data_IF_116950707620
#
_entry.id   IF_116950707620
#
_cell.length_a   1.000
_cell.length_b   1.000
_cell.length_c   1.000
_cell.angle_alpha   90.00
_cell.angle_beta   90.00
_cell.angle_gamma   90.00
#
_symmetry.space_group_name_H-M   'P 1'
#
loop_
_entity.id
_entity.type
_entity.pdbx_description
1 polymer ?
#
# COMPACT_ATOMS: atom_id res chain seq x y z
N UNK A 1 -14.14 3.72 -44.37
CA UNK A 1 -12.85 4.05 -43.93
C UNK A 1 -12.61 3.85 -42.56
N UNK A 2 -13.53 3.66 -41.54
CA UNK A 2 -13.09 3.72 -40.12
C UNK A 2 -13.03 2.03 -40.00
N UNK A 3 -13.32 1.06 -41.00
CA UNK A 3 -13.02 -0.70 -40.65
C UNK A 3 -11.97 -0.78 -40.31
N UNK A 4 -10.98 -0.31 -41.30
CA UNK A 4 -9.50 -0.85 -41.15
C UNK A 4 -9.08 0.15 -39.88
N UNK A 5 -9.18 1.17 -39.81
CA UNK A 5 -8.39 1.68 -38.60
C UNK A 5 -8.98 1.05 -37.32
N UNK A 6 -9.78 0.16 -36.73
CA UNK A 6 -10.50 -0.40 -35.81
C UNK A 6 -9.78 -2.26 -36.18
N UNK A 7 -9.06 -2.09 -36.80
CA UNK A 7 -8.43 -3.56 -37.32
C UNK A 7 -6.71 -3.26 -36.34
N UNK A 8 -6.24 -2.20 -36.36
CA UNK A 8 -5.29 -1.66 -36.47
C UNK A 8 -5.04 -1.61 -35.07
N UNK A 9 -5.95 -1.15 -34.08
CA UNK A 9 -5.66 -0.97 -32.72
C UNK A 9 -5.81 -2.32 -32.04
N UNK A 10 -7.08 -3.50 -32.29
CA UNK A 10 -7.09 -4.45 -32.53
C UNK A 10 -6.12 -5.30 -32.33
N UNK A 11 -4.80 -4.97 -33.40
CA UNK A 11 -4.21 -6.02 -33.62
C UNK A 11 -2.71 -5.47 -32.60
N UNK A 12 -2.99 -4.09 -32.41
CA UNK A 12 -2.00 -3.81 -31.42
C UNK A 12 -2.18 -4.42 -29.83
N UNK A 13 -3.74 -4.68 -29.22
CA UNK A 13 -4.02 -4.67 -28.21
C UNK A 13 -4.43 -6.06 -28.24
N UNK A 14 -4.49 -7.23 -28.88
CA UNK A 14 -4.02 -8.55 -28.85
C UNK A 14 -2.29 -8.60 -28.90
N UNK A 15 -1.40 -7.68 -29.69
CA UNK A 15 -0.02 -8.47 -28.77
C UNK A 15 0.64 -7.81 -27.84
N UNK A 16 0.02 -6.89 -26.98
CA UNK A 16 0.04 -6.58 -25.58
C UNK A 16 -0.50 -7.60 -24.46
N UNK A 17 -1.58 -7.93 -24.95
CA UNK A 17 -2.52 -9.24 -24.20
C UNK A 17 -1.22 -10.38 -24.48
N UNK A 18 -1.08 -10.77 -25.79
CA UNK A 18 -0.25 -11.95 -25.85
C UNK A 18 0.88 -12.02 -25.10
N UNK A 19 1.81 -10.71 -24.84
CA UNK A 19 2.95 -10.55 -24.32
C UNK A 19 3.07 -10.32 -22.63
N UNK A 20 1.65 -10.01 -22.37
CA UNK A 20 1.53 -9.86 -21.06
C UNK A 20 1.38 -11.61 -19.97
N UNK A 21 0.54 -12.45 -21.33
CA UNK A 21 0.34 -13.50 -21.01
C UNK A 21 1.53 -14.76 -21.51
N UNK A 22 2.39 -14.45 -22.15
CA UNK A 22 3.36 -14.73 -21.93
C UNK A 22 4.79 -14.71 -20.89
N UNK A 23 4.80 -13.45 -20.01
CA UNK A 23 5.11 -13.08 -19.06
C UNK A 23 6.39 -12.32 -19.38
N UNK A 24 5.81 -11.97 -20.41
CA UNK A 24 7.01 -10.33 -20.69
C UNK A 24 6.33 -8.87 -20.71
N UNK A 25 6.37 -9.00 -19.10
CA UNK A 25 5.56 -7.91 -18.53
C UNK A 25 6.44 -6.28 -18.87
N UNK A 26 7.32 -6.41 -18.82
CA UNK A 26 8.39 -5.35 -19.11
C UNK A 26 8.23 -4.54 -20.15
N UNK A 27 8.23 -5.67 -21.38
CA UNK A 27 7.90 -5.10 -22.69
C UNK A 27 6.52 -4.80 -22.80
N UNK A 28 5.89 -5.37 -22.53
CA UNK A 28 4.04 -4.80 -22.79
C UNK A 28 4.21 -3.28 -21.88
N UNK A 29 4.74 -3.35 -20.87
CA UNK A 29 4.27 -2.28 -19.94
C UNK A 29 5.23 -0.93 -20.93
N UNK A 30 6.56 -1.32 -21.78
CA UNK A 30 7.18 -0.27 -22.25
C UNK A 30 6.60 0.06 -23.68
N UNK A 31 5.58 -1.02 -24.16
CA UNK A 31 4.75 -0.81 -25.40
C UNK A 31 3.77 0.03 -25.31
N UNK A 32 2.91 -0.09 -23.83
CA UNK A 32 1.98 0.96 -23.77
C UNK A 32 2.23 2.03 -23.09
N UNK A 33 3.17 2.48 -22.58
CA UNK A 33 4.19 3.97 -22.61
C UNK A 33 4.52 4.45 -23.82
N UNK A 34 5.07 4.11 -25.23
CA UNK A 34 5.25 3.91 -26.24
C UNK A 34 3.50 4.61 -27.56
N UNK A 35 2.80 3.79 -27.19
CA UNK A 35 1.64 3.98 -27.66
C UNK A 35 0.82 5.23 -26.77
N UNK A 36 0.93 5.57 -25.55
CA UNK A 36 0.77 7.09 -24.97
C UNK A 36 1.14 8.11 -26.07
N UNK A 37 2.78 7.48 -25.82
CA UNK A 37 3.03 9.47 -26.87
C UNK A 37 2.25 9.03 -28.22
N UNK A 38 2.07 8.35 -28.81
CA UNK A 38 2.20 8.27 -30.07
C UNK A 38 0.42 8.58 -30.07
N UNK A 39 -0.70 8.00 -29.43
CA UNK A 39 -1.72 8.44 -29.60
C UNK A 39 -2.12 9.43 -28.84
N UNK A 40 -1.28 10.15 -27.79
CA UNK A 40 -1.67 11.66 -27.36
C UNK A 40 -1.14 12.57 -28.15
N UNK A 41 -0.07 12.38 -28.99
CA UNK A 41 0.46 13.43 -30.43
C UNK A 41 -0.73 13.14 -31.54
N UNK A 42 -1.31 12.78 -31.57
CA UNK A 42 -2.76 12.35 -32.68
C UNK A 42 -4.07 13.21 -31.91
N UNK A 43 -4.05 13.47 -30.56
CA UNK A 43 -5.18 13.51 -29.59
C UNK A 43 -6.21 12.75 -29.45
N UNK A 44 -6.05 11.47 -30.02
CA UNK A 44 -6.93 10.10 -29.72
C UNK A 44 -7.11 10.03 -27.73
N UNK A 45 -7.72 10.85 -27.13
CA UNK A 45 -8.30 10.79 -25.66
C UNK A 45 -8.53 9.66 -25.40
N UNK A 46 -9.87 9.11 -25.90
CA UNK A 46 -10.70 8.46 -25.34
C UNK A 46 -10.02 7.01 -25.65
N UNK A 47 -9.44 6.92 -27.23
CA UNK A 47 -9.00 5.33 -27.40
C UNK A 47 -8.03 4.89 -26.34
N UNK A 48 -7.02 6.02 -25.69
CA UNK A 48 -5.92 6.08 -25.27
C UNK A 48 -6.66 5.97 -23.49
N UNK A 49 -7.31 6.76 -23.08
CA UNK A 49 -8.36 6.30 -21.67
C UNK A 49 -8.42 5.02 -21.94
N UNK A 50 -9.19 4.48 -22.52
CA UNK A 50 -9.41 2.85 -22.45
C UNK A 50 -8.54 1.81 -22.43
N UNK A 51 -7.42 2.30 -23.27
CA UNK A 51 -6.12 1.62 -23.77
C UNK A 51 -5.60 1.55 -22.25
N UNK A 52 -5.30 2.64 -21.38
CA UNK A 52 -4.25 3.00 -20.19
C UNK A 52 -5.03 2.22 -19.30
N UNK A 53 -6.09 2.48 -19.24
CA UNK A 53 -7.09 1.54 -18.07
C UNK A 53 -6.96 -0.06 -17.84
N UNK A 54 -7.16 -0.53 -18.96
CA UNK A 54 -7.35 -1.83 -19.39
C UNK A 54 -6.25 -2.40 -19.13
N UNK A 55 -4.56 -1.50 -19.94
CA UNK A 55 -3.57 -2.31 -19.78
C UNK A 55 -3.19 -2.21 -18.12
N UNK A 56 -3.17 -0.77 -17.16
CA UNK A 56 -3.11 -1.16 -15.61
C UNK A 56 -3.88 -2.20 -14.84
N UNK A 57 -4.80 -2.36 -15.30
CA UNK A 57 -6.24 -3.49 -14.72
C UNK A 57 -5.30 -4.39 -15.37
N UNK A 58 -4.93 -5.08 -16.22
CA UNK A 58 -3.99 -6.47 -16.52
C UNK A 58 -2.83 -6.76 -15.79
N UNK A 59 -1.95 -5.73 -15.86
CA UNK A 59 -0.66 -5.71 -15.47
C UNK A 59 -1.21 -5.77 -13.55
N UNK A 60 -1.59 -4.90 -13.13
CA UNK A 60 -2.61 -5.15 -11.96
C UNK A 60 -2.64 -6.52 -10.77
N UNK A 61 -3.38 -7.40 -12.09
CA UNK A 61 -3.88 -8.48 -11.65
C UNK A 61 -2.71 -9.37 -11.87
N UNK A 62 -1.15 -9.32 -12.22
CA UNK A 62 -0.52 -10.10 -12.55
C UNK A 62 0.84 -9.80 -11.37
N UNK A 63 0.59 -8.93 -9.92
CA UNK A 63 1.31 -8.81 -9.40
C UNK A 63 2.15 -7.86 -10.16
N UNK A 64 1.82 -7.18 -11.40
CA UNK A 64 3.15 -6.21 -11.80
C UNK A 64 2.70 -4.46 -10.91
N UNK A 65 2.85 -4.44 -10.00
CA UNK A 65 2.11 -3.26 -9.30
C UNK A 65 2.97 -1.95 -9.73
N UNK A 66 3.77 -1.95 -9.83
CA UNK A 66 4.42 -0.69 -10.06
C UNK A 66 4.34 -0.52 -11.39
N UNK A 67 4.36 -1.27 -12.92
CA UNK A 67 4.21 -1.03 -14.09
C UNK A 67 2.48 -0.55 -14.36
N UNK A 68 1.95 -1.42 -13.51
CA UNK A 68 0.32 -0.87 -13.28
C UNK A 68 0.26 0.32 -12.86
N UNK A 69 0.46 1.07 -11.67
CA UNK A 69 0.49 2.24 -11.34
C UNK A 69 0.94 3.59 -11.70
N UNK A 70 2.09 2.78 -12.72
CA UNK A 70 2.91 3.99 -13.80
C UNK A 70 1.45 4.04 -14.61
N UNK A 71 1.03 2.94 -15.73
CA UNK A 71 -0.11 3.57 -16.06
C UNK A 71 -1.50 4.14 -15.65
N UNK A 72 -2.02 4.07 -14.74
CA UNK A 72 -2.84 4.50 -14.11
C UNK A 72 -2.46 6.10 -13.62
N UNK A 73 -1.41 6.21 -13.78
CA UNK A 73 -0.70 8.12 -13.71
C UNK A 73 -0.98 8.34 -15.03
N UNK A 74 -0.06 7.58 -16.41
CA UNK A 74 -0.42 8.19 -17.63
C UNK A 74 -2.14 8.61 -17.62
N UNK A 75 -3.02 7.35 -16.96
CA UNK A 75 -4.35 7.41 -17.63
C UNK A 75 -4.56 9.01 -17.01
N UNK A 76 -4.37 9.04 -15.68
CA UNK A 76 -4.96 10.27 -15.46
C UNK A 76 -4.32 11.83 -15.74
N UNK A 77 -3.00 11.53 -16.47
CA UNK A 77 -2.10 12.29 -17.46
C UNK A 77 -3.38 12.92 -18.43
N UNK A 78 -3.91 11.86 -19.10
CA UNK A 78 -4.59 12.22 -20.37
C UNK A 78 -5.74 12.51 -20.04
N UNK A 79 -6.48 12.17 -18.77
CA UNK A 79 -7.51 12.74 -18.63
C UNK A 79 -7.69 14.73 -18.50
N UNK A 80 -6.03 14.83 -17.67
CA UNK A 80 -6.06 16.37 -17.87
C UNK A 80 -5.87 16.93 -18.74
N UNK A 81 -5.30 16.29 -19.62
CA UNK A 81 -4.92 16.55 -20.98
C UNK A 81 -6.53 16.58 -21.93
N UNK A 82 -7.44 15.81 -21.83
CA UNK A 82 -8.54 15.76 -22.51
C UNK A 82 -9.76 16.41 -22.30
N UNK A 83 -9.45 17.32 -21.21
CA UNK A 83 -10.95 18.49 -20.87
C UNK A 83 -11.93 17.72 -20.83
N UNK A 84 -12.22 16.53 -20.03
CA UNK A 84 -13.68 15.52 -19.82
C UNK A 84 -14.42 16.60 -19.41
N UNK A 85 -16.03 16.73 -20.03
CA UNK A 85 -17.15 16.95 -19.68
C UNK A 85 -17.88 16.65 -18.46
N UNK A 86 -17.83 15.25 -18.47
CA UNK A 86 -18.55 13.94 -17.56
C UNK A 86 -17.47 13.37 -16.39
N UNK A 87 -16.91 14.11 -15.63
CA UNK A 87 -15.72 13.73 -14.35
C UNK A 87 -16.36 12.49 -13.57
N UNK A 88 -17.49 11.64 -13.16
CA UNK A 88 -17.93 11.61 -12.58
C UNK A 88 -18.12 9.48 -13.20
N UNK A 89 -17.97 9.83 -14.71
CA UNK A 89 -18.03 8.53 -15.48
C UNK A 89 -16.39 7.52 -15.05
N UNK A 90 -15.42 8.68 -14.63
CA UNK A 90 -13.68 8.42 -14.88
C UNK A 90 -13.91 7.59 -13.38
N UNK A 91 -15.04 8.37 -11.95
CA UNK A 91 -14.70 7.86 -10.77
C UNK A 91 -14.21 6.40 -10.06
N UNK A 92 -15.25 5.49 -11.06
CA UNK A 92 -15.29 4.50 -10.32
C UNK A 92 -14.08 3.72 -11.43
N UNK A 93 -13.41 3.99 -12.69
CA UNK A 93 -12.17 3.48 -13.07
C UNK A 93 -11.17 4.06 -11.81
N UNK A 94 -11.20 4.94 -11.18
CA UNK A 94 -9.45 5.83 -10.70
C UNK A 94 -9.69 4.83 -9.28
N UNK A 95 -11.08 4.65 -9.00
CA UNK A 95 -11.14 3.77 -7.42
C UNK A 95 -10.83 2.42 -7.89
N UNK A 96 -11.50 2.04 -8.87
CA UNK A 96 -11.00 0.59 -8.97
C UNK A 96 -9.45 0.18 -9.29
N UNK A 97 -8.73 1.03 -9.37
CA UNK A 97 -7.13 1.23 -10.37
C UNK A 97 -6.60 1.44 -8.77
N UNK A 98 -7.25 2.46 -7.72
CA UNK A 98 -6.31 2.71 -6.52
C UNK A 98 -6.77 1.21 -5.55
N UNK A 99 -7.34 0.34 -5.85
CA UNK A 99 -7.96 -0.48 -5.10
C UNK A 99 -7.41 -2.00 -4.83
N UNK A 100 -6.91 -1.84 -6.44
CA UNK A 100 -6.02 -2.90 -6.83
C UNK A 100 -4.58 -2.64 -6.72
N UNK A 101 -4.25 -1.63 -6.66
CA UNK A 101 -2.82 -0.91 -6.06
C UNK A 101 -2.45 -1.86 -4.68
N UNK A 102 -0.99 -2.30 -4.93
CA UNK A 102 -0.65 -3.06 -3.69
C UNK A 102 -0.26 -1.59 -3.06
N UNK A 103 -0.53 -1.20 -0.83
CA UNK A 103 -0.68 -0.41 -0.81
C UNK A 103 1.12 0.15 -0.14
N UNK A 104 1.81 -0.50 -0.76
CA UNK A 104 3.20 -0.52 -0.46
C UNK A 104 4.24 -0.23 -1.65
N UNK A 105 3.41 0.26 -2.70
CA UNK A 105 3.73 0.97 -3.80
C UNK A 105 3.63 2.06 -4.10
N UNK A 106 5.13 2.43 -4.17
CA UNK A 106 5.38 4.36 -3.99
C UNK A 106 4.29 5.05 -5.05
N UNK A 107 4.28 4.37 -6.32
CA UNK A 107 3.66 4.97 -7.32
C UNK A 107 1.68 5.49 -7.09
N UNK A 108 1.62 4.35 -5.74
CA UNK A 108 0.04 4.37 -5.37
C UNK A 108 -0.23 6.02 -4.86
N UNK A 109 0.53 6.20 -4.11
CA UNK A 109 0.00 7.75 -3.28
C UNK A 109 0.82 8.75 -4.33
N UNK A 110 1.22 8.52 -5.51
CA UNK A 110 2.04 9.44 -6.95
C UNK A 110 0.04 9.26 -7.54
N UNK A 111 -0.33 8.29 -7.86
CA UNK A 111 -1.55 8.32 -8.62
C UNK A 111 -2.63 8.77 -7.71
N UNK A 112 -2.74 8.92 -6.47
CA UNK A 112 -3.72 9.14 -5.54
C UNK A 112 -3.74 10.42 -5.65
N UNK A 113 -2.34 11.59 -5.58
CA UNK A 113 -2.36 12.61 -5.24
C UNK A 113 -2.92 13.19 -6.79
N UNK A 114 -2.26 12.40 -7.83
CA UNK A 114 -2.63 13.23 -9.39
C UNK A 114 -4.26 13.16 -9.66
N UNK A 115 -5.02 11.56 -8.86
CA UNK A 115 -6.41 11.60 -9.43
C UNK A 115 -6.73 12.81 -8.64
N UNK A 116 -6.64 13.03 -6.92
CA UNK A 116 -7.30 14.33 -6.82
C UNK A 116 -7.12 15.64 -6.88
N UNK A 117 -6.12 15.76 -7.49
CA UNK A 117 -5.45 17.23 -8.06
C UNK A 117 -6.00 17.59 -9.14
N UNK A 118 -6.47 16.21 -10.00
CA UNK A 118 -7.32 15.81 -11.35
C UNK A 118 -8.91 16.42 -10.96
N UNK A 119 -9.02 16.26 -9.79
CA UNK A 119 -10.64 16.42 -9.69
C UNK A 119 -11.38 17.46 -9.06
N UNK A 120 -10.08 18.63 -8.70
CA UNK A 120 -10.24 19.72 -8.38
C UNK A 120 -11.01 20.73 -9.57
N UNK A 121 -9.93 20.12 -10.47
CA UNK A 121 -10.59 20.99 -12.39
C UNK A 121 -12.39 20.57 -12.04
N UNK A 122 -13.01 19.99 -11.48
CA UNK A 122 -14.40 19.88 -11.77
C UNK A 122 -15.57 19.91 -10.35
N UNK A 123 -14.90 20.59 -9.69
CA UNK A 123 -15.65 20.86 -7.99
C UNK A 123 -15.09 22.93 -7.87
N UNK A 124 -16.23 23.36 -6.98
CA UNK A 124 -15.93 24.29 -6.39
C UNK A 124 -14.55 23.74 -5.14
N UNK A 125 -15.37 22.57 -4.46
CA UNK A 125 -14.27 21.93 -3.70
C UNK A 125 -12.85 22.12 -3.25
N UNK A 126 -12.20 22.69 -2.08
CA UNK A 126 -10.73 23.27 -1.99
C UNK A 126 -9.47 22.05 -1.76
N UNK A 127 -10.30 21.08 -1.37
CA UNK A 127 -9.29 19.39 -1.25
C UNK A 127 -9.49 17.99 -2.79
N UNK A 128 -10.60 18.46 -3.74
CA UNK A 128 -10.89 17.70 -4.69
C UNK A 128 -12.50 17.35 -4.39
N UNK A 129 -12.83 16.67 -5.79
CA UNK A 129 -14.58 16.22 -5.73
C UNK A 129 -14.90 15.30 -4.79
N UNK A 130 -15.71 15.89 -3.88
CA UNK A 130 -16.38 14.93 -2.39
C UNK A 130 -16.71 13.44 -2.80
N UNK A 131 -17.66 13.23 -4.60
CA UNK A 131 -17.47 11.63 -4.61
C UNK A 131 -16.51 10.76 -4.59
N UNK A 132 -15.26 11.49 -5.35
CA UNK A 132 -14.29 10.91 -5.35
C UNK A 132 -13.88 10.65 -4.32
N UNK A 133 -13.64 11.41 -3.21
CA UNK A 133 -12.99 11.51 -1.95
C UNK A 133 -13.75 10.31 -0.96
N UNK A 134 -15.51 10.06 -0.77
CA UNK A 134 -15.96 8.92 -0.63
C UNK A 134 -15.73 7.82 -1.49
N UNK A 135 -15.63 7.70 -2.15
CA UNK A 135 -15.35 6.37 -2.93
C UNK A 135 -13.88 6.00 -2.64
N UNK A 136 -12.86 7.11 -2.73
CA UNK A 136 -11.43 6.36 -1.85
C UNK A 136 -11.27 5.98 -0.65
N UNK A 137 -12.62 7.21 0.39
CA UNK A 137 -12.17 6.83 1.51
C UNK A 137 -13.30 5.27 1.88
N UNK A 138 -13.82 4.92 0.96
CA UNK A 138 -14.56 3.27 0.86
C UNK A 138 -13.69 2.36 0.57
N UNK A 139 -12.70 2.89 -0.29
CA UNK A 139 -11.14 1.92 -0.50
C UNK A 139 -10.77 1.59 0.86
N UNK A 140 -10.49 2.58 1.46
CA UNK A 140 -9.78 2.68 2.67
C UNK A 140 -10.85 2.11 4.11
N UNK A 141 -12.25 1.90 3.91
CA UNK A 141 -12.84 1.57 4.80
C UNK A 141 -13.47 -0.13 4.67
N UNK A 142 -13.60 -0.74 3.38
CA UNK A 142 -13.92 -1.81 3.31
C UNK A 142 -13.85 -3.06 4.08
N UNK A 143 -13.11 -2.99 4.59
CA UNK A 143 -12.02 -4.09 5.70
C UNK A 143 -13.49 -3.53 7.35
N UNK A 144 -13.37 -2.33 7.45
CA UNK A 144 -14.38 -1.61 8.50
C UNK A 144 -15.42 -2.09 8.76
N UNK A 145 -16.03 -1.76 6.87
CA UNK A 145 -17.77 -1.87 6.50
C UNK A 145 -18.19 -3.41 6.43
N UNK A 146 -17.05 -4.35 6.00
CA UNK A 146 -17.23 -5.65 6.48
C UNK A 146 -17.55 -6.37 7.76
N UNK A 147 -16.76 -5.77 8.58
CA UNK A 147 -16.65 -6.22 9.82
C UNK A 147 -18.32 -5.44 10.35
N UNK A 148 -18.23 -4.05 10.34
CA UNK A 148 -19.33 -3.49 10.64
C UNK A 148 -20.87 -3.93 10.29
N UNK A 149 -21.15 -4.62 9.21
CA UNK A 149 -22.13 -4.78 8.73
C UNK A 149 -22.18 -6.46 8.93
N UNK A 150 -21.10 -7.36 9.02
CA UNK A 150 -21.20 -8.52 9.72
C UNK A 150 -21.34 -8.61 11.00
N UNK A 151 -20.93 -7.46 11.83
CA UNK A 151 -21.24 -7.43 13.49
C UNK A 151 -23.16 -6.98 13.84
N UNK A 152 -23.16 -5.80 13.03
CA UNK A 152 -24.49 -5.54 12.88
C UNK A 152 -25.68 -6.47 12.34
N UNK A 153 -25.47 -7.51 11.37
CA UNK A 153 -26.61 -7.93 10.69
C UNK A 153 -26.57 -9.65 11.41
N UNK A 154 -25.55 -9.92 12.35
CA UNK A 154 -25.78 -10.97 12.77
C UNK A 154 -26.58 -11.85 13.50
N UNK A 155 -27.61 -12.54 13.18
CA UNK A 155 -28.53 -13.04 14.63
C UNK A 155 -28.09 -13.25 16.08
N UNK A 156 -26.68 -13.70 16.11
CA UNK A 156 -26.44 -13.69 17.73
C UNK A 156 -24.40 -13.36 17.97
N UNK A 157 -24.90 -11.96 17.21
CA UNK A 157 -23.97 -10.66 17.36
C UNK A 157 -24.92 -9.80 18.16
N UNK A 158 -24.36 -9.16 19.23
CA UNK A 158 -24.77 -8.37 19.72
C UNK A 158 -24.39 -6.34 19.20
N UNK A 159 -25.29 -5.62 18.95
CA UNK A 159 -25.33 -4.58 17.85
C UNK A 159 -23.79 -4.02 18.15
N UNK A 160 -23.29 -3.72 19.00
CA UNK A 160 -21.65 -2.53 19.49
C UNK A 160 -20.84 -3.87 20.22
N UNK A 161 -19.83 -3.14 20.19
CA UNK A 161 -18.69 -3.31 21.07
C UNK A 161 -18.74 -2.94 22.65
N UNK A 162 -18.44 -3.33 23.37
CA UNK A 162 -17.06 -4.70 22.97
C UNK A 162 -18.45 -5.56 23.23
N UNK A 163 -17.98 -6.89 22.62
CA UNK A 163 -18.37 -7.99 22.14
C UNK A 163 -18.28 -8.82 23.40
N UNK A 164 -19.20 -10.23 23.47
CA UNK A 164 -19.07 -11.41 24.17
C UNK A 164 -17.71 -12.04 23.53
N UNK A 165 -17.56 -12.15 22.25
CA UNK A 165 -16.19 -12.88 21.58
C UNK A 165 -15.34 -12.04 21.46
N UNK A 166 -14.02 -12.62 22.19
CA UNK A 166 -12.93 -11.99 22.19
C UNK A 166 -12.36 -12.21 21.02
N UNK A 167 -12.25 -12.38 19.85
CA UNK A 167 -12.34 -12.57 18.26
C UNK A 167 -12.29 -10.97 17.77
N UNK A 168 -13.87 -10.93 18.35
CA UNK A 168 -14.46 -10.09 17.76
C UNK A 168 -13.75 -8.02 18.02
N UNK A 169 -13.69 -8.57 19.42
CA UNK A 169 -12.87 -7.24 20.26
C UNK A 169 -11.47 -7.22 19.60
N UNK A 170 -10.94 -8.47 19.09
CA UNK A 170 -9.82 -8.16 18.81
C UNK A 170 -9.69 -7.71 17.00
N UNK A 171 -10.75 -8.19 16.15
CA UNK A 171 -10.50 -7.84 15.07
C UNK A 171 -11.22 -5.87 15.24
N UNK A 172 -11.85 -5.70 16.18
CA UNK A 172 -11.73 -4.08 16.12
C UNK A 172 -11.38 -3.70 16.47
N UNK A 173 -10.21 -3.63 17.22
CA UNK A 173 -9.45 -3.42 17.71
C UNK A 173 -8.15 -3.41 17.05
N UNK A 174 -7.87 -4.38 15.94
CA UNK A 174 -6.94 -4.18 14.82
C UNK A 174 -7.35 -3.45 14.07
N UNK A 175 -8.56 -3.16 13.72
CA UNK A 175 -8.89 -2.18 12.63
C UNK A 175 -8.47 -0.95 12.68
N UNK A 176 -8.42 -0.01 14.63
CA UNK A 176 -8.26 0.76 14.86
C UNK A 176 -6.36 0.89 14.61
N UNK A 177 -5.93 -0.37 15.38
CA UNK A 177 -4.15 0.15 15.23
C UNK A 177 -3.76 0.10 13.89
N UNK A 178 -4.28 -0.38 12.55
CA UNK A 178 -4.40 -0.20 11.51
C UNK A 178 -4.32 1.63 11.06
N UNK A 179 -5.47 1.91 11.37
CA UNK A 179 -6.18 3.24 11.39
C UNK A 179 -5.14 4.41 11.88
N UNK A 180 -4.49 3.74 12.96
CA UNK A 180 -3.36 4.54 13.57
C UNK A 180 -2.31 4.50 13.43
N UNK A 181 -2.11 3.55 12.47
CA UNK A 181 -0.76 2.83 12.19
C UNK A 181 0.68 2.55 13.41
N UNK A 182 -0.21 2.30 14.50
CA UNK A 182 0.28 1.71 15.84
C UNK A 182 1.05 0.37 16.18
N UNK A 183 2.44 0.08 15.28
CA UNK A 183 2.94 -0.98 15.12
C UNK A 183 2.72 -1.64 16.95
N UNK A 184 3.40 -0.74 17.56
CA UNK A 184 3.60 -1.17 19.19
C UNK A 184 1.69 -1.83 19.45
N UNK A 185 1.08 -1.19 19.57
CA UNK A 185 -0.79 -1.43 20.07
C UNK A 185 -0.70 -2.76 19.02
N UNK A 186 -0.63 -2.65 18.05
CA UNK A 186 -0.69 -4.42 16.97
C UNK A 186 -0.27 -5.37 17.69
N UNK A 187 1.28 -5.15 18.15
CA UNK A 187 1.83 -6.66 18.87
C UNK A 187 1.72 -6.47 20.40
N UNK A 188 1.22 -5.90 20.83
CA UNK A 188 0.59 -5.82 22.41
C UNK A 188 -1.55 -6.60 22.08
N UNK A 189 -1.62 -6.17 20.79
CA UNK A 189 -2.99 -6.86 20.80
C UNK A 189 -3.16 -8.39 20.42
N UNK A 190 -1.65 -8.68 19.66
CA UNK A 190 -1.96 -10.12 18.92
C UNK A 190 -1.48 -10.66 20.35
N UNK A 191 -0.42 -10.74 20.96
CA UNK A 191 -0.06 -10.72 22.51
C UNK A 191 -1.69 -11.34 23.68
N UNK A 192 -1.94 -10.30 23.87
CA UNK A 192 -3.45 -10.59 24.63
C UNK A 192 -4.43 -11.41 23.88
N UNK A 193 -4.45 -11.51 22.83
CA UNK A 193 -5.46 -12.21 22.26
C UNK A 193 -5.15 -13.72 21.52
N UNK A 194 -3.98 -14.19 22.01
CA UNK A 194 -3.10 -15.58 21.74
C UNK A 194 -4.35 -16.91 21.61
N UNK A 195 -5.00 -16.81 22.85
CA UNK A 195 -5.77 -17.95 23.27
C UNK A 195 -6.85 -17.90 21.65
N UNK A 196 -7.66 -16.97 21.30
CA UNK A 196 -8.28 -16.67 20.75
C UNK A 196 -7.86 -16.99 18.99
N UNK A 197 -6.78 -16.26 19.10
CA UNK A 197 -5.74 -16.45 17.63
C UNK A 197 -5.31 -17.73 17.23
N UNK A 198 -4.57 -18.60 18.19
CA UNK A 198 -4.57 -20.20 18.07
C UNK A 198 -5.64 -20.78 17.72
N UNK A 199 -7.25 -20.79 17.58
CA UNK A 199 -8.21 -21.49 17.44
C UNK A 199 -8.04 -21.65 15.73
N UNK A 200 -7.06 -20.77 15.45
CA UNK A 200 -6.85 -21.40 13.63
C UNK A 200 -5.93 -20.51 13.38
N UNK A 201 -4.82 -21.74 12.95
CA UNK A 201 -3.14 -21.54 12.41
C UNK A 201 -3.13 -20.69 10.99
N UNK A 202 -4.57 -20.29 10.09
CA UNK A 202 -4.18 -19.19 9.21
C UNK A 202 -3.91 -18.36 9.85
N UNK A 203 -4.51 -17.75 10.60
CA UNK A 203 -4.82 -16.25 11.26
C UNK A 203 -3.01 -15.57 11.48
N UNK A 204 -2.04 -16.58 12.11
CA UNK A 204 -1.07 -15.99 11.92
C UNK A 204 -0.42 -15.79 10.80
N UNK A 205 -0.77 -16.65 9.83
CA UNK A 205 -0.50 -16.02 8.22
C UNK A 205 -1.14 -14.81 8.17
N UNK A 206 -2.05 -14.45 8.19
CA UNK A 206 -2.64 -13.49 7.82
C UNK A 206 -2.15 -12.06 8.58
N UNK A 207 -1.95 -12.64 9.70
CA UNK A 207 -1.16 -11.50 10.58
C UNK A 207 -0.12 -11.05 10.31
N UNK A 208 0.92 -11.76 10.13
CA UNK A 208 2.44 -11.72 9.69
C UNK A 208 2.31 -10.73 8.40
N UNK A 209 1.12 -10.85 6.98
CA UNK A 209 0.66 -10.35 5.76
C UNK A 209 0.90 -8.84 6.36
N UNK A 210 -0.50 -8.87 7.28
CA UNK A 210 -0.86 -7.33 7.90
C UNK A 210 0.40 -6.99 8.86
N UNK A 211 0.73 -7.14 9.00
CA UNK A 211 2.39 -6.82 9.80
C UNK A 211 3.14 -6.24 9.00
N UNK A 212 3.35 -7.17 7.74
CA UNK A 212 4.20 -6.55 6.57
C UNK A 212 3.53 -5.69 5.35
N UNK A 213 2.29 -5.49 5.48
CA UNK A 213 1.57 -4.78 4.62
C UNK A 213 0.99 -3.00 5.13
N UNK A 214 1.18 -2.69 6.24
CA UNK A 214 0.37 -1.71 6.79
C UNK A 214 1.61 -1.31 7.92
N UNK A 215 2.63 -2.01 8.54
CA UNK A 215 3.34 -1.78 9.32
C UNK A 215 4.54 -1.81 8.88
N UNK A 216 5.03 -2.25 7.94
CA UNK A 216 6.51 -1.91 7.15
C UNK A 216 7.24 -3.07 7.80
N UNK A 217 6.86 -4.37 8.08
CA UNK A 217 7.92 -5.63 8.90
C UNK A 217 8.19 -6.37 7.81
N UNK A 218 9.50 -6.87 7.67
CA UNK A 218 9.95 -7.29 6.92
C UNK A 218 9.65 -8.86 7.03
N UNK A 219 9.50 -9.57 5.66
CA UNK A 219 9.21 -10.97 5.88
C UNK A 219 10.08 -12.05 6.71
N UNK A 220 9.17 -12.64 6.93
CA UNK A 220 9.95 -13.72 8.18
C UNK A 220 10.75 -14.76 7.58
N UNK A 221 12.15 -14.76 8.11
CA UNK A 221 13.39 -15.55 7.52
C UNK A 221 13.01 -16.91 8.26
N UNK A 222 11.96 -17.91 7.64
CA UNK A 222 12.17 -19.59 7.35
C UNK A 222 10.94 -19.89 8.18
N UNK A 223 10.25 -21.42 7.95
CA UNK A 223 9.18 -22.13 8.45
C UNK A 223 10.00 -22.90 9.86
N UNK A 224 9.46 -21.92 11.14
CA UNK A 224 9.31 -23.16 11.86
C UNK A 224 8.79 -22.50 13.24
N UNK A 225 8.54 -21.39 13.20
CA UNK A 225 8.94 -20.11 14.50
C UNK A 225 8.20 -18.78 13.78
N UNK A 226 6.91 -18.65 13.59
CA UNK A 226 6.41 -17.40 13.12
C UNK A 226 6.46 -16.31 13.88
N UNK A 227 6.68 -15.26 12.79
CA UNK A 227 7.11 -13.87 13.60
C UNK A 227 6.57 -13.06 15.01
N UNK A 228 5.49 -13.59 15.23
CA UNK A 228 4.85 -13.31 16.46
C UNK A 228 5.83 -13.64 17.77
N UNK A 229 6.49 -14.83 17.58
CA UNK A 229 7.46 -15.41 18.73
C UNK A 229 9.09 -14.62 18.53
N UNK A 230 9.10 -13.74 17.39
CA UNK A 230 10.50 -13.46 17.31
C UNK A 230 10.38 -11.48 17.23
N UNK A 231 9.82 -11.36 17.23
CA UNK A 231 9.18 -9.89 17.35
C UNK A 231 8.76 -9.43 18.40
N UNK A 232 7.97 -10.34 19.57
CA UNK A 232 8.01 -9.81 20.87
C UNK A 232 9.38 -10.15 21.73
N UNK A 233 10.01 -11.01 21.16
CA UNK A 233 11.45 -11.22 21.66
C UNK A 233 12.51 -9.76 21.37
N UNK A 234 12.22 -9.41 20.14
CA UNK A 234 12.61 -8.05 19.84
C UNK A 234 12.31 -6.71 20.03
N UNK A 235 11.23 -7.31 20.60
CA UNK A 235 10.48 -5.62 21.29
C UNK A 235 11.15 -5.90 22.80
N UNK A 236 10.82 -6.71 23.78
CA UNK A 236 11.17 -6.78 24.61
C UNK A 236 12.83 -6.66 25.33
N UNK A 237 13.81 -6.86 24.45
CA UNK A 237 15.11 -6.75 24.50
C UNK A 237 15.69 -5.49 24.26
N UNK A 238 14.72 -4.56 23.43
CA UNK A 238 14.67 -3.43 23.23
C UNK A 238 14.69 -2.39 24.24
N UNK A 239 13.75 -2.92 25.45
CA UNK A 239 13.16 -2.23 26.30
C UNK A 239 13.87 -2.49 27.69
N UNK A 240 14.64 -3.78 27.73
CA UNK A 240 15.58 -4.09 29.10
C UNK A 240 16.97 -3.43 28.60
N UNK A 241 17.77 -2.73 27.88
CA UNK A 241 19.03 -2.57 27.64
C UNK A 241 18.50 -0.74 28.28
N UNK A 242 17.55 -0.47 28.64
CA UNK A 242 17.56 0.98 29.70
C UNK A 242 17.81 0.53 31.06
N UNK A 243 18.25 -0.42 31.79
CA UNK A 243 18.65 -0.23 32.82
C UNK A 243 20.35 -0.95 33.51
N UNK A 244 21.40 -0.63 33.02
CA UNK A 244 22.68 -0.65 33.31
C UNK A 244 23.52 0.87 33.07
N UNK A 245 23.33 1.63 33.93
CA UNK A 245 25.05 1.97 34.12
C UNK A 245 24.99 3.10 35.24
N UNK A 246 25.01 3.04 36.79
CA UNK A 246 25.28 3.93 37.50
C UNK A 246 27.39 3.58 37.47
N UNK A 247 27.45 4.56 37.41
CA UNK A 247 29.55 4.91 37.97
C UNK A 247 29.63 6.10 37.98
N UNK A 248 29.97 6.46 39.72
CA UNK A 248 30.75 7.54 39.95
C UNK A 248 31.11 8.60 39.21
N UNK A 249 30.62 9.96 39.26
CA UNK A 249 31.60 11.43 39.18
C UNK A 249 32.71 12.00 39.86
N UNK A 250 33.93 11.96 39.87
CA UNK A 250 35.02 12.07 40.89
C UNK A 250 35.92 13.63 40.19
N UNK A 251 35.17 14.35 40.22
CA UNK A 251 36.27 15.34 39.96
C UNK A 251 38.03 15.57 39.36
N UNK A 252 38.37 16.47 39.10
CA UNK A 252 39.33 17.52 38.64
C UNK A 252 40.65 17.35 37.96
N UNK A 253 40.31 18.44 37.17
CA UNK A 253 42.06 19.41 36.70
C UNK A 253 42.42 19.10 35.65
N UNK A 254 42.60 20.01 35.05
CA UNK A 254 44.02 20.78 33.85
C UNK A 254 44.63 20.49 33.99
N UNK A 255 45.61 19.88 33.21
CA UNK A 255 47.11 20.50 32.86
C UNK A 255 47.99 20.47 31.32
N UNK A 256 48.26 21.26 30.60
CA UNK A 256 48.99 21.57 29.35
C UNK A 256 49.91 20.33 29.11
N UNK A 257 49.90 20.51 27.52
CA UNK A 257 51.03 19.23 27.23
C UNK A 257 52.31 20.18 26.99
N UNK A 258 53.52 19.69 27.28
CA UNK A 258 54.65 20.03 26.63
C UNK A 258 55.81 19.05 26.96
N UNK A 259 55.84 18.55 25.65
CA UNK A 259 57.29 17.97 25.03
C UNK A 259 57.98 16.85 25.70
N UNK A 260 58.04 16.04 24.90
CA UNK A 260 59.96 15.02 24.09
C UNK A 260 59.78 13.69 24.54
N UNK A 261 60.21 12.94 23.88
CA UNK A 261 61.00 12.13 23.34
C UNK A 261 60.66 10.46 23.24
N UNK A 262 60.43 9.69 22.68
CA UNK A 262 61.12 8.54 21.30
C UNK A 262 61.41 7.58 22.65
N UNK A 263 61.65 6.65 21.65
CA UNK A 263 62.39 4.99 21.95
C UNK A 263 61.14 4.22 22.61
N UNK A 264 60.37 3.50 21.92
CA UNK A 264 60.89 2.28 21.13
C UNK A 264 61.51 0.86 21.83
N UNK A 265 60.69 -0.24 21.70
CA UNK A 265 60.92 -1.54 22.31
C UNK A 265 59.80 -2.63 22.28
N UNK A 266 59.17 -3.22 21.81
CA UNK A 266 59.18 -4.88 21.36
C UNK A 266 60.04 -5.27 22.80
N UNK A 267 58.53 -6.11 23.14
CA UNK A 267 58.63 -7.55 22.87
C UNK A 267 57.21 -8.21 22.74
#
# INVERSE_FOLDING_TARGET
MASRYNQGIQRVLGKLEASVNSGNYYEAHQMYRTLYFRYLAKKKYMDLLELLYNGSILLLQRDQHASGADLGILFIDVLNKAETTEPTSYFEKITNLFSIMKPSTPERETFLHNALRWSLKHTNCKWGHPELHKMIAQVFWQAQEAFDSYTSRHPKINNEPPYLLPLLNFLFFLLKTIQLSSFAAFTVLCEQYQLSLNRDPSYRTYLDKIAQLFFDVPAPRSRRQGLFGSLLQSFFNGLEDDESDGEETSRQASNNPSTSHAVQELD
#
